data_IF_267928058521
#
_entry.id   IF_267928058521
#
_cell.length_a   1.000
_cell.length_b   1.000
_cell.length_c   1.000
_cell.angle_alpha   90.00
_cell.angle_beta   90.00
_cell.angle_gamma   90.00
#
_symmetry.space_group_name_H-M   'P 1'
#
loop_
_entity.id
_entity.type
_entity.pdbx_description
1 polymer ?
#
# COMPACT_ATOMS: atom_id res chain seq x y z
N UNK A 1 -8.40 -4.38 27.29
CA UNK A 1 -7.38 -3.23 26.99
C UNK A 1 -8.22 -2.29 26.29
N UNK A 2 -8.38 -0.96 26.80
CA UNK A 2 -9.19 0.14 26.43
C UNK A 2 -7.73 1.23 26.42
N UNK A 3 -7.77 1.24 25.37
CA UNK A 3 -6.31 2.41 25.11
C UNK A 3 -5.24 1.60 24.16
N UNK A 4 -4.75 2.61 23.05
CA UNK A 4 -3.48 2.27 22.25
C UNK A 4 -2.09 1.70 22.64
N UNK A 5 -1.77 0.45 22.76
CA UNK A 5 -0.49 -0.15 23.19
C UNK A 5 -0.75 -1.04 24.30
N UNK A 6 0.63 -1.71 24.68
CA UNK A 6 0.54 -2.53 25.59
C UNK A 6 1.20 -2.13 27.06
N UNK A 7 0.45 -2.68 28.12
CA UNK A 7 1.14 -2.51 29.19
C UNK A 7 2.64 -2.85 29.30
N UNK A 8 3.76 -3.09 29.70
CA UNK A 8 4.80 -3.76 30.24
C UNK A 8 4.37 -5.21 30.86
N UNK A 9 3.42 -5.08 31.13
CA UNK A 9 2.93 -6.96 31.57
C UNK A 9 2.64 -7.48 30.61
N UNK A 10 1.84 -6.93 29.84
CA UNK A 10 1.56 -7.44 28.22
C UNK A 10 2.42 -7.40 27.89
N UNK A 11 3.75 -7.17 27.38
CA UNK A 11 4.77 -7.48 26.72
C UNK A 11 5.30 -8.38 27.40
N UNK A 12 5.45 -8.41 28.28
CA UNK A 12 6.22 -9.70 29.13
C UNK A 12 5.63 -10.79 28.73
N UNK A 13 3.98 -11.48 29.10
CA UNK A 13 3.97 -12.48 28.47
C UNK A 13 3.46 -12.52 27.19
N UNK A 14 3.62 -11.73 26.18
CA UNK A 14 3.67 -11.87 24.89
C UNK A 14 5.01 -12.20 24.60
N UNK A 15 6.19 -11.62 24.86
CA UNK A 15 7.71 -12.16 24.68
C UNK A 15 7.72 -13.57 25.10
N UNK A 16 7.48 -13.65 26.28
CA UNK A 16 7.87 -15.01 26.88
C UNK A 16 6.99 -16.14 26.00
N UNK A 17 6.03 -15.51 25.73
CA UNK A 17 4.90 -17.03 24.74
C UNK A 17 5.79 -16.79 23.60
N UNK A 18 6.11 -15.68 22.91
CA UNK A 18 6.59 -15.69 21.45
C UNK A 18 8.08 -16.73 21.66
N UNK A 19 8.84 -15.97 22.51
CA UNK A 19 10.35 -16.82 22.54
C UNK A 19 10.22 -18.50 23.04
N UNK A 20 8.91 -18.80 23.51
CA UNK A 20 8.96 -20.46 23.61
C UNK A 20 8.17 -20.58 22.62
N UNK A 21 7.43 -20.54 21.39
CA UNK A 21 7.33 -20.76 20.25
C UNK A 21 8.24 -20.61 19.05
N UNK A 22 9.57 -19.92 19.36
CA UNK A 22 10.24 -19.21 18.04
C UNK A 22 11.28 -19.92 18.53
N UNK A 23 11.86 -20.54 19.25
CA UNK A 23 13.23 -21.07 19.62
C UNK A 23 14.31 -20.01 20.25
N UNK A 24 13.34 -18.76 20.94
CA UNK A 24 13.88 -17.77 21.03
C UNK A 24 14.43 -17.86 22.79
N UNK A 25 14.45 -16.74 23.32
CA UNK A 25 14.61 -16.18 24.99
C UNK A 25 14.85 -14.91 25.15
N UNK A 26 14.05 -14.32 26.33
CA UNK A 26 13.43 -13.06 26.82
C UNK A 26 14.19 -13.02 28.62
N UNK A 27 14.82 -11.45 28.75
CA UNK A 27 15.27 -11.31 29.91
C UNK A 27 14.69 -10.25 30.47
N UNK A 28 14.04 -10.12 31.41
CA UNK A 28 13.41 -9.02 32.06
C UNK A 28 14.27 -8.26 33.12
N UNK A 29 15.01 -7.02 32.85
CA UNK A 29 15.58 -6.40 33.46
C UNK A 29 15.46 -5.02 33.91
N UNK A 30 14.25 -4.48 32.76
CA UNK A 30 13.42 -2.67 32.30
C UNK A 30 12.27 -3.29 34.01
N UNK A 31 12.39 -1.79 33.99
CA UNK A 31 10.54 -1.13 34.69
C UNK A 31 9.30 -2.24 34.81
N UNK A 32 8.57 -2.43 35.49
CA UNK A 32 7.50 -3.26 35.11
C UNK A 32 6.19 -2.10 35.00
N UNK A 33 6.37 -0.88 35.14
CA UNK A 33 5.56 -0.21 34.59
C UNK A 33 5.49 0.64 33.57
N UNK A 34 4.80 0.93 32.56
CA UNK A 34 5.01 1.57 31.65
C UNK A 34 3.75 1.85 30.84
N UNK A 35 3.32 2.15 29.77
CA UNK A 35 2.40 2.27 28.45
C UNK A 35 3.09 1.77 27.49
N UNK A 36 3.06 1.13 26.28
CA UNK A 36 4.08 0.83 25.00
C UNK A 36 3.54 1.14 23.95
N UNK A 37 3.43 2.13 23.49
CA UNK A 37 2.66 2.78 22.62
C UNK A 37 2.83 2.26 20.86
N UNK A 38 4.16 2.32 20.89
CA UNK A 38 5.21 2.76 19.66
C UNK A 38 6.11 1.03 18.93
N UNK A 39 5.55 1.00 17.92
CA UNK A 39 6.56 0.05 17.45
C UNK A 39 7.79 0.68 16.80
N UNK A 40 8.79 0.79 16.60
CA UNK A 40 10.28 1.13 16.30
C UNK A 40 11.01 0.13 15.59
N UNK A 41 11.74 0.30 14.44
CA UNK A 41 12.36 -0.10 14.11
C UNK A 41 13.76 1.04 13.04
N UNK A 42 13.89 2.56 13.45
CA UNK A 42 14.74 3.41 13.25
C UNK A 42 14.48 4.35 14.31
N UNK A 43 16.41 4.55 14.65
CA UNK A 43 16.14 5.57 15.83
C UNK A 43 15.62 7.21 15.64
N UNK A 44 15.87 7.76 14.07
CA UNK A 44 15.64 8.86 13.57
C UNK A 44 14.40 8.87 13.21
N UNK A 45 13.37 7.92 13.68
CA UNK A 45 11.97 8.19 13.88
C UNK A 45 11.39 8.05 15.27
N UNK A 46 12.21 7.95 16.43
CA UNK A 46 12.10 8.20 17.42
C UNK A 46 11.31 8.98 18.13
N UNK A 47 10.14 9.44 18.35
CA UNK A 47 9.30 10.21 19.14
C UNK A 47 9.23 9.96 20.44
N UNK A 48 9.00 8.96 20.99
CA UNK A 48 8.95 8.44 22.13
C UNK A 48 9.25 7.26 22.42
N UNK A 49 10.33 7.68 23.14
CA UNK A 49 11.47 6.50 22.96
C UNK A 49 11.07 5.62 24.57
N UNK A 50 10.67 6.00 25.19
CA UNK A 50 10.12 5.55 26.77
C UNK A 50 9.27 4.40 26.41
N UNK A 51 8.34 5.03 26.03
CA UNK A 51 6.80 4.38 25.02
C UNK A 51 6.85 3.14 24.11
N UNK A 52 8.34 3.02 23.55
CA UNK A 52 8.54 1.91 22.58
C UNK A 52 9.12 0.38 22.79
N UNK A 53 8.69 -0.14 21.61
CA UNK A 53 9.72 -1.61 21.52
C UNK A 53 10.84 -1.46 20.40
N UNK A 54 11.56 -1.53 20.39
CA UNK A 54 12.66 -1.33 19.15
C UNK A 54 12.79 -2.32 18.30
N UNK A 55 12.40 -2.98 17.14
CA UNK A 55 12.94 -4.09 16.47
C UNK A 55 13.98 -3.49 16.04
N UNK A 56 15.37 -4.46 16.19
CA UNK A 56 16.36 -4.37 15.25
C UNK A 56 16.64 -5.34 14.39
N UNK A 57 15.97 -4.80 13.09
CA UNK A 57 15.73 -5.58 11.78
C UNK A 57 17.35 -5.24 10.80
N UNK A 58 17.83 -6.17 10.22
CA UNK A 58 18.57 -6.49 9.53
C UNK A 58 17.91 -6.30 8.29
N UNK A 59 18.65 -5.11 6.78
CA UNK A 59 18.10 -4.99 5.64
C UNK A 59 19.34 -5.27 5.07
N UNK A 60 18.94 -4.88 3.97
CA UNK A 60 20.67 -5.35 2.88
C UNK A 60 21.91 -4.43 2.74
N UNK A 61 21.48 -3.32 3.58
CA UNK A 61 22.70 -1.87 4.07
C UNK A 61 22.50 -1.07 4.97
N UNK A 62 21.59 -2.19 6.37
CA UNK A 62 21.55 -1.53 7.47
C UNK A 62 21.42 -2.51 8.34
N UNK A 63 21.83 -2.54 9.05
CA UNK A 63 21.57 -3.66 10.34
C UNK A 63 21.10 -2.75 11.88
N UNK A 64 19.96 -2.67 12.31
CA UNK A 64 18.77 -2.37 13.24
C UNK A 64 19.92 -2.58 14.75
N UNK A 65 20.60 -3.62 14.79
CA UNK A 65 21.76 -3.70 16.03
C UNK A 65 23.10 -2.72 16.01
N UNK A 66 23.34 -2.18 15.43
CA UNK A 66 24.56 -1.06 15.26
C UNK A 66 24.06 0.10 15.95
N UNK A 67 22.69 0.27 15.92
CA UNK A 67 21.68 1.98 16.77
C UNK A 67 20.86 1.68 18.24
N UNK A 68 21.55 0.13 18.75
CA UNK A 68 20.90 0.04 19.75
C UNK A 68 21.02 1.04 21.11
N UNK A 69 22.83 1.18 21.33
CA UNK A 69 23.21 1.96 22.03
C UNK A 69 23.04 3.42 22.32
N UNK A 70 22.38 3.90 20.89
CA UNK A 70 21.59 5.49 20.36
C UNK A 70 20.21 5.21 20.84
N UNK A 71 19.50 4.49 20.26
CA UNK A 71 17.82 4.13 21.55
C UNK A 71 17.92 4.01 22.51
N UNK A 72 19.13 3.07 22.97
CA UNK A 72 18.94 3.45 24.63
C UNK A 72 19.27 4.63 25.11
N UNK A 73 20.05 5.27 25.05
CA UNK A 73 20.37 6.50 25.09
C UNK A 73 19.05 7.42 24.91
N UNK A 74 18.49 7.56 23.88
CA UNK A 74 17.15 8.34 23.44
C UNK A 74 16.32 7.73 24.94
N UNK A 75 16.14 6.41 25.30
CA UNK A 75 15.12 6.21 26.24
C UNK A 75 14.42 4.53 26.04
N UNK A 76 14.93 4.33 25.17
CA UNK A 76 14.27 2.74 24.88
C UNK A 76 14.68 1.61 26.01
N UNK A 77 13.72 1.00 26.23
CA UNK A 77 14.32 -0.30 26.86
C UNK A 77 13.39 -1.59 26.74
N UNK A 78 13.20 -1.58 25.41
CA UNK A 78 12.18 -2.96 24.91
C UNK A 78 12.64 -3.09 23.92
N UNK A 79 13.57 -4.62 23.85
CA UNK A 79 14.15 -4.80 22.71
C UNK A 79 13.44 -6.21 21.64
N UNK A 80 13.49 -5.77 20.91
CA UNK A 80 13.15 -7.09 19.65
C UNK A 80 14.81 -7.10 19.15
N UNK A 81 15.52 -8.92 19.35
CA UNK A 81 16.98 -8.61 18.82
C UNK A 81 16.98 -9.95 18.10
N UNK A 82 17.88 -10.43 17.08
CA UNK A 82 18.69 -11.75 16.71
C UNK A 82 19.86 -11.84 17.05
N UNK A 83 20.85 -11.03 17.23
CA UNK A 83 22.06 -11.42 18.10
C UNK A 83 21.82 -11.17 19.53
N UNK A 84 22.23 -11.95 20.46
CA UNK A 84 22.27 -11.99 22.32
C UNK A 84 23.13 -11.25 22.32
N UNK A 85 23.01 -10.07 23.54
CA UNK A 85 23.72 -8.89 24.03
C UNK A 85 24.87 -9.78 24.58
N UNK A 86 26.01 -9.36 24.63
CA UNK A 86 27.47 -9.44 25.52
C UNK A 86 27.29 -8.83 26.91
N UNK A 87 27.54 -9.28 27.60
CA UNK A 87 27.74 -8.48 29.23
C UNK A 87 28.40 -7.51 29.20
N UNK A 88 29.15 -6.93 28.15
CA UNK A 88 29.63 -5.34 28.00
C UNK A 88 28.66 -4.50 27.33
N UNK A 89 27.32 -4.81 27.09
CA UNK A 89 25.94 -4.10 26.27
C UNK A 89 25.42 -3.06 27.50
N UNK A 90 25.63 -2.16 27.89
CA UNK A 90 24.97 -1.39 28.62
C UNK A 90 23.33 -1.39 28.25
N UNK A 91 23.18 -1.33 27.14
CA UNK A 91 21.81 -1.27 26.87
C UNK A 91 21.01 -2.27 27.42
N UNK A 92 21.31 -3.57 27.55
CA UNK A 92 20.16 -4.70 27.52
C UNK A 92 20.67 -4.99 29.65
N UNK A 93 21.33 -4.34 29.99
CA UNK A 93 21.10 -4.42 31.67
C UNK A 93 20.11 -3.65 32.18
N UNK A 94 19.64 -2.65 32.01
CA UNK A 94 18.47 -2.33 32.77
C UNK A 94 17.17 -2.53 31.36
N UNK A 95 17.09 -3.32 31.08
CA UNK A 95 16.06 -3.32 29.67
C UNK A 95 15.42 -4.92 29.60
N UNK A 96 14.14 -4.72 29.08
CA UNK A 96 13.95 -6.20 28.62
C UNK A 96 14.07 -6.53 27.21
N UNK A 97 14.65 -7.42 26.94
CA UNK A 97 15.11 -8.05 26.04
C UNK A 97 14.70 -9.07 25.01
N UNK A 98 13.79 -9.74 24.54
CA UNK A 98 13.72 -10.57 23.55
C UNK A 98 14.41 -11.06 22.26
N UNK A 99 14.98 -12.15 22.55
CA UNK A 99 16.46 -12.63 21.24
C UNK A 99 15.67 -13.56 20.44
N UNK A 100 15.56 -13.43 19.43
CA UNK A 100 14.23 -14.34 18.28
C UNK A 100 15.34 -14.66 16.99
N UNK A 101 15.22 -15.70 16.28
CA UNK A 101 15.74 -15.59 14.55
C UNK A 101 15.43 -14.64 13.80
N UNK A 102 13.95 -14.23 13.73
CA UNK A 102 13.74 -13.87 12.80
C UNK A 102 12.55 -12.26 13.59
N UNK A 103 13.63 -11.33 13.66
CA UNK A 103 12.47 -10.02 14.07
C UNK A 103 11.92 -9.15 13.28
N UNK A 104 11.45 -9.87 11.86
CA UNK A 104 10.44 -9.47 11.21
C UNK A 104 9.12 -10.11 11.54
N UNK A 105 9.31 -11.35 11.75
CA UNK A 105 8.15 -12.29 12.18
C UNK A 105 7.54 -11.73 13.37
N UNK A 106 8.69 -11.40 13.97
CA UNK A 106 8.30 -11.31 15.91
C UNK A 106 7.54 -9.59 15.79
N UNK A 107 7.63 -8.75 14.76
CA UNK A 107 7.42 -7.36 14.37
C UNK A 107 5.95 -7.75 14.06
N UNK A 108 5.61 -8.89 13.22
CA UNK A 108 3.93 -8.75 12.41
C UNK A 108 3.46 -9.75 13.35
N UNK A 109 4.14 -10.47 14.37
CA UNK A 109 3.39 -11.50 15.44
C UNK A 109 2.54 -10.27 16.84
N UNK A 110 3.60 -9.38 16.81
CA UNK A 110 3.08 -8.30 18.05
C UNK A 110 1.81 -7.14 17.44
N UNK A 111 1.94 -7.00 15.45
CA UNK A 111 0.94 -6.20 15.40
C UNK A 111 -0.07 -7.19 14.98
N UNK A 112 -0.30 -8.68 14.93
CA UNK A 112 -1.07 -9.28 14.92
C UNK A 112 -2.17 -9.37 16.18
N UNK A 113 -1.30 -9.36 17.25
CA UNK A 113 -1.75 -9.79 18.75
C UNK A 113 -2.88 -8.22 18.89
N UNK A 114 -2.22 -7.31 18.19
CA UNK A 114 -2.88 -6.15 18.27
C UNK A 114 -4.00 -6.13 17.18
N UNK A 115 -3.82 -6.59 16.17
CA UNK A 115 -5.29 -7.21 15.25
C UNK A 115 -6.44 -8.23 15.82
N UNK A 116 -5.79 -8.80 16.01
CA UNK A 116 -6.95 -9.61 16.84
C UNK A 116 -7.83 -9.03 17.95
N UNK A 117 -7.28 -8.24 19.02
CA UNK A 117 -8.08 -7.24 19.86
C UNK A 117 -9.08 -6.65 18.93
N UNK A 118 -9.01 -6.25 17.92
CA UNK A 118 -9.76 -5.18 17.18
C UNK A 118 -11.18 -6.31 16.30
N UNK A 119 -12.34 -6.09 16.97
CA UNK A 119 -13.61 -6.79 16.64
C UNK A 119 -14.23 -6.03 14.80
N UNK A 120 -13.92 -4.74 15.20
CA UNK A 120 -14.51 -4.33 13.31
C UNK A 120 -14.15 -4.84 12.50
N UNK A 121 -14.62 -4.43 11.22
CA UNK A 121 -14.18 -5.00 9.63
C UNK A 121 -12.72 -4.64 9.02
N UNK A 122 -11.83 -5.12 8.66
CA UNK A 122 -10.72 -4.45 8.25
C UNK A 122 -10.64 -5.12 7.04
N UNK A 123 -10.45 -4.45 5.65
CA UNK A 123 -10.51 -3.90 4.44
C UNK A 123 -8.96 -4.03 3.85
N UNK A 124 -8.74 -4.91 3.25
CA UNK A 124 -6.77 -5.42 2.97
C UNK A 124 -7.71 -5.08 1.43
N UNK A 125 -6.11 -3.71 0.97
CA UNK A 125 -6.19 -3.43 0.02
C UNK A 125 -4.96 -3.53 -1.22
N UNK A 126 -5.17 -4.46 -2.04
CA UNK A 126 -4.17 -5.13 -3.26
C UNK A 126 -4.68 -4.75 -4.70
N UNK A 127 -3.18 -5.09 -5.51
CA UNK A 127 -3.06 -4.90 -6.93
C UNK A 127 -1.69 -4.23 -7.49
N UNK A 128 -1.41 -4.15 -8.43
CA UNK A 128 -0.46 -3.93 -8.97
C UNK A 128 -0.49 -2.43 -8.72
N UNK A 129 -1.31 -1.40 -9.37
CA UNK A 129 -1.21 -0.09 -9.12
C UNK A 129 -2.96 0.18 -8.29
N UNK A 130 -2.61 1.60 -8.15
CA UNK A 130 -3.84 1.84 -7.40
C UNK A 130 -4.28 2.14 -6.08
N UNK A 131 -3.82 1.01 -5.67
CA UNK A 131 -3.67 0.70 -4.26
C UNK A 131 -4.01 1.91 -3.23
N UNK A 132 -2.99 2.93 -2.89
CA UNK A 132 -3.02 4.11 -2.31
C UNK A 132 -4.23 4.77 -2.51
N UNK A 133 -4.09 5.26 -3.98
CA UNK A 133 -5.43 5.97 -4.24
C UNK A 133 -6.94 5.61 -3.75
N UNK A 134 -7.05 4.61 -3.80
CA UNK A 134 -8.18 3.49 -3.77
C UNK A 134 -8.33 3.67 -2.40
N UNK A 135 -7.33 3.21 -1.35
CA UNK A 135 -7.50 3.61 0.03
C UNK A 135 -7.90 5.02 0.25
N UNK A 136 -7.43 6.15 0.08
CA UNK A 136 -8.00 7.43 0.66
C UNK A 136 -9.13 7.97 -0.21
N UNK A 137 -9.53 7.21 -1.94
CA UNK A 137 -10.87 7.75 -2.14
C UNK A 137 -11.80 7.08 -1.35
N UNK A 138 -11.36 5.98 -1.13
CA UNK A 138 -12.90 4.84 -0.15
C UNK A 138 -12.41 6.01 1.34
N UNK A 139 -11.70 6.26 1.98
CA UNK A 139 -11.74 6.66 3.17
C UNK A 139 -12.53 8.34 2.76
N UNK A 140 -12.05 8.96 1.95
CA UNK A 140 -12.85 10.12 1.46
C UNK A 140 -14.46 10.12 1.05
N UNK A 141 -14.55 8.77 0.39
CA UNK A 141 -16.37 8.98 0.06
C UNK A 141 -17.55 7.83 1.15
N UNK A 142 -16.38 7.67 2.32
CA UNK A 142 -17.16 6.94 3.47
C UNK A 142 -17.78 8.17 4.23
N UNK A 143 -18.93 7.82 5.06
CA UNK A 143 -19.60 8.94 5.46
C UNK A 143 -18.59 9.47 6.92
N UNK A 144 -18.97 10.45 7.16
CA UNK A 144 -18.60 11.21 8.45
C UNK A 144 -18.22 10.74 9.64
N UNK A 145 -19.27 9.80 9.35
CA UNK A 145 -19.65 9.46 11.10
C UNK A 145 -18.67 7.95 11.60
N UNK A 146 -18.02 7.67 10.81
CA UNK A 146 -17.02 6.36 10.93
C UNK A 146 -15.61 6.93 11.16
N UNK A 147 -15.01 5.99 12.00
CA UNK A 147 -14.04 6.71 12.45
C UNK A 147 -13.60 5.34 11.81
N UNK A 148 -12.46 6.01 10.87
CA UNK A 148 -11.72 4.80 10.20
C UNK A 148 -10.20 5.41 10.31
N UNK A 149 -9.60 3.75 10.28
CA UNK A 149 -8.21 3.75 10.24
C UNK A 149 -7.75 3.30 9.29
N UNK A 150 -6.65 3.59 8.74
CA UNK A 150 -6.20 3.85 7.22
C UNK A 150 -4.54 3.68 7.87
N UNK A 151 -3.78 2.53 6.75
CA UNK A 151 -2.59 2.52 6.41
C UNK A 151 -1.62 4.33 6.01
N UNK A 152 -0.89 4.76 6.75
CA UNK A 152 -0.19 5.95 6.98
C UNK A 152 0.57 6.32 5.17
N UNK A 153 0.16 6.87 4.83
CA UNK A 153 1.04 6.92 3.29
C UNK A 153 0.89 5.95 2.38
N UNK A 154 1.96 5.43 1.65
CA UNK A 154 2.28 3.59 0.77
C UNK A 154 2.63 2.46 2.06
N UNK A 155 2.90 2.71 3.23
CA UNK A 155 2.98 1.64 4.34
C UNK A 155 2.35 0.12 3.98
N UNK A 156 2.86 -0.30 2.91
CA UNK A 156 2.26 -1.80 2.50
C UNK A 156 3.22 -2.72 2.47
N UNK A 157 4.34 -2.54 2.77
CA UNK A 157 5.33 -3.74 2.54
C UNK A 157 5.53 -4.66 3.94
N UNK A 158 6.17 -5.57 3.80
CA UNK A 158 6.65 -6.64 5.17
C UNK A 158 6.90 -5.57 6.49
N UNK A 159 7.53 -4.54 6.10
CA UNK A 159 7.79 -3.42 7.58
C UNK A 159 6.41 -2.46 7.70
N UNK A 160 5.84 -1.93 6.72
CA UNK A 160 5.03 -0.82 6.85
C UNK A 160 3.53 -1.58 7.46
N UNK A 161 3.38 -2.57 6.96
CA UNK A 161 1.91 -3.25 7.34
C UNK A 161 2.01 -3.58 8.89
N UNK A 162 2.55 -4.16 8.99
CA UNK A 162 2.56 -4.22 10.63
C UNK A 162 2.66 -3.10 11.51
N UNK A 163 3.55 -1.91 11.42
CA UNK A 163 3.42 -0.60 11.74
C UNK A 163 2.02 0.02 11.64
N UNK A 164 1.28 -0.26 10.31
CA UNK A 164 -0.02 0.07 10.22
C UNK A 164 -1.24 -0.27 11.17
N UNK A 165 -1.17 -1.27 10.87
CA UNK A 165 -1.99 -2.31 11.85
C UNK A 165 -1.39 -2.55 13.76
N UNK A 166 -0.19 -2.41 13.88
CA UNK A 166 -0.34 -2.16 15.19
C UNK A 166 -1.13 -0.60 15.84
N UNK A 167 -1.36 0.22 15.00
CA UNK A 167 -2.09 1.76 15.22
C UNK A 167 -3.36 1.70 15.54
N UNK A 168 -4.22 0.32 15.39
CA UNK A 168 -5.48 -0.20 14.72
C UNK A 168 -6.30 0.05 16.56
N UNK A 169 -7.05 0.63 16.97
CA UNK A 169 -7.62 0.78 18.12
C UNK A 169 -9.00 0.59 17.76
N UNK A 170 -9.91 0.05 19.25
CA UNK A 170 -11.09 -0.40 19.67
C UNK A 170 -12.25 0.47 19.06
N UNK A 171 -11.96 2.15 18.97
CA UNK A 171 -12.63 2.80 18.58
C UNK A 171 -12.57 3.36 17.33
N UNK A 172 -12.12 2.24 15.84
CA UNK A 172 -12.53 2.64 14.76
C UNK A 172 -13.72 1.84 14.65
N UNK A 173 -14.33 2.07 13.17
CA UNK A 173 -15.49 1.62 12.98
C UNK A 173 -15.12 0.61 11.74
N UNK A 174 -13.67 0.96 10.97
CA UNK A 174 -13.30 0.15 10.00
C UNK A 174 -11.95 0.42 9.56
N UNK A 175 -11.12 -0.41 9.21
CA UNK A 175 -9.82 -0.14 9.14
C UNK A 175 -9.68 -0.30 7.41
N UNK A 176 -8.71 0.46 7.03
CA UNK A 176 -8.14 0.53 5.82
C UNK A 176 -6.84 0.12 5.34
N UNK A 177 -6.03 -1.08 5.07
CA UNK A 177 -5.15 -1.55 4.96
C UNK A 177 -4.31 -1.93 4.12
N UNK A 178 -3.39 -1.44 3.28
CA UNK A 178 -2.60 -1.58 1.85
C UNK A 178 -1.98 -2.91 2.23
N UNK A 179 -1.91 -3.64 1.10
CA UNK A 179 -1.02 -4.88 1.36
C UNK A 179 -0.16 -4.63 -0.18
N UNK A 180 0.74 -4.37 -0.15
CA UNK A 180 2.15 -4.77 -1.77
C UNK A 180 3.15 -5.76 -1.68
N UNK A 181 3.68 -6.52 -2.28
CA UNK A 181 4.75 -7.33 -2.36
C UNK A 181 5.58 -7.72 -3.81
N UNK A 182 6.83 -7.61 -3.75
CA UNK A 182 7.40 -8.03 -4.35
C UNK A 182 8.17 -9.24 -4.70
N UNK A 183 8.08 -10.16 -3.83
CA UNK A 183 8.49 -11.92 -3.76
C UNK A 183 7.39 -12.58 -3.57
N UNK A 184 7.54 -13.69 -4.03
CA UNK A 184 6.33 -15.13 -3.23
C UNK A 184 6.40 -15.07 -2.02
N UNK A 185 5.58 -15.39 -1.78
CA UNK A 185 5.30 -16.30 -0.30
C UNK A 185 5.08 -14.96 0.72
N UNK A 186 4.86 -13.41 -0.01
CA UNK A 186 5.03 -12.77 1.20
C UNK A 186 3.76 -11.89 0.91
N UNK A 187 2.58 -12.17 0.46
CA UNK A 187 1.21 -12.00 0.38
C UNK A 187 0.29 -13.13 1.72
N UNK A 188 1.20 -14.21 1.94
CA UNK A 188 0.96 -15.02 2.58
C UNK A 188 1.02 -14.48 4.35
N UNK A 189 2.46 -13.55 4.42
CA UNK A 189 2.77 -12.99 5.31
C UNK A 189 1.68 -12.28 6.08
N UNK A 190 2.03 -11.20 4.44
CA UNK A 190 0.71 -10.04 5.22
C UNK A 190 -0.75 -10.38 5.73
N UNK A 191 -1.04 -11.73 4.90
CA UNK A 191 -2.56 -12.07 5.18
C UNK A 191 -2.58 -12.39 6.65
N UNK A 192 -1.72 -13.17 7.14
CA UNK A 192 -1.48 -13.44 8.35
C UNK A 192 -1.58 -12.36 9.66
N UNK A 193 -0.56 -11.21 8.80
CA UNK A 193 -0.53 -10.06 9.84
C UNK A 193 -1.82 -9.25 9.74
N UNK A 194 -2.39 -8.89 8.99
CA UNK A 194 -3.96 -8.40 8.78
C UNK A 194 -5.36 -8.96 9.08
N UNK A 195 -5.09 -10.52 8.74
CA UNK A 195 -6.44 -10.91 9.41
C UNK A 195 -7.89 -10.28 8.42
N UNK A 196 -7.47 -10.40 7.17
CA UNK A 196 -9.11 -9.39 6.24
C UNK A 196 -10.04 -9.72 7.00
N UNK A 197 -11.04 -9.11 6.64
CA UNK A 197 -12.61 -9.32 6.60
C UNK A 197 -12.99 -9.59 5.13
N UNK A 198 -12.73 -8.14 4.68
CA UNK A 198 -12.83 -8.22 3.23
C UNK A 198 -11.66 -7.41 2.34
N UNK A 199 -11.94 -7.36 1.14
CA UNK A 199 -10.41 -7.37 0.27
C UNK A 199 -10.94 -6.53 -0.82
N UNK A 200 -10.14 -5.58 -1.35
CA UNK A 200 -10.07 -5.27 -2.80
C UNK A 200 -8.86 -5.36 -3.73
N UNK A 201 -9.32 -5.91 -4.82
CA UNK A 201 -8.26 -5.37 -5.98
C UNK A 201 -8.62 -5.10 -6.89
N UNK A 202 -7.23 -4.00 -6.72
CA UNK A 202 -8.18 -2.49 -7.92
C UNK A 202 -7.24 -2.90 -9.11
N UNK A 203 -6.10 -3.44 -9.46
CA UNK A 203 -6.00 -3.52 -10.87
C UNK A 203 -4.59 -4.67 -11.12
N UNK A 204 -4.69 -5.33 -12.17
CA UNK A 204 -3.68 -6.68 -12.55
C UNK A 204 -2.92 -6.28 -13.92
N UNK A 205 -1.71 -5.20 -13.37
CA UNK A 205 -0.50 -5.34 -14.51
C UNK A 205 0.90 -6.02 -14.21
N UNK A 206 2.03 -5.20 -14.56
CA UNK A 206 3.17 -6.19 -14.73
C UNK A 206 3.92 -5.90 -13.55
N UNK A 207 3.44 -4.82 -12.98
CA UNK A 207 4.45 -4.28 -11.36
C UNK A 207 4.64 -5.44 -10.93
N UNK A 208 6.50 -5.57 -10.48
CA UNK A 208 7.15 -6.69 -10.10
C UNK A 208 7.08 -8.36 -10.61
N UNK A 209 6.33 -8.01 -11.99
CA UNK A 209 6.38 -9.39 -12.47
C UNK A 209 7.95 -9.90 -12.46
N UNK A 210 9.03 -9.44 -12.64
CA UNK A 210 10.01 -9.82 -12.27
C UNK A 210 10.68 -10.84 -11.50
N UNK A 211 9.82 -10.64 -10.72
CA UNK A 211 10.10 -11.80 -9.31
C UNK A 211 9.30 -13.10 -9.58
N UNK A 212 8.31 -13.14 -10.49
CA UNK A 212 7.16 -14.20 -10.48
C UNK A 212 7.42 -14.91 -11.80
N UNK A 213 7.14 -15.93 -11.84
CA UNK A 213 6.96 -17.38 -12.77
C UNK A 213 6.34 -16.59 -14.18
N UNK A 214 5.41 -15.46 -13.69
CA UNK A 214 4.47 -15.15 -14.40
C UNK A 214 3.21 -14.09 -14.11
N UNK A 215 2.60 -13.97 -14.53
CA UNK A 215 0.86 -12.87 -14.54
C UNK A 215 0.35 -13.81 -13.65
N UNK A 216 -0.10 -14.80 -14.04
CA UNK A 216 -1.09 -15.89 -13.27
C UNK A 216 -0.44 -16.05 -12.05
N UNK A 217 1.36 -16.36 -11.94
CA UNK A 217 1.54 -16.56 -10.24
C UNK A 217 1.64 -15.56 -9.54
N UNK A 218 1.97 -13.98 -10.24
CA UNK A 218 1.59 -12.83 -9.57
C UNK A 218 0.18 -12.82 -9.44
N UNK A 219 -0.72 -13.15 -9.80
CA UNK A 219 -2.33 -13.10 -9.34
C UNK A 219 -2.41 -14.26 -8.55
N UNK A 220 -2.22 -15.14 -8.27
CA UNK A 220 -2.13 -15.89 -7.65
C UNK A 220 -1.89 -15.41 -6.15
N UNK A 221 -0.73 -15.43 -5.96
CA UNK A 221 -0.21 -14.73 -5.00
C UNK A 221 -1.10 -13.24 -4.43
N UNK A 222 -1.42 -12.46 -5.06
CA UNK A 222 -2.54 -11.17 -4.78
C UNK A 222 -3.40 -11.97 -4.07
N UNK A 223 -3.78 -12.63 -5.19
CA UNK A 223 -5.22 -13.48 -4.12
C UNK A 223 -5.39 -14.05 -3.20
N UNK A 224 -4.21 -14.67 -2.62
CA UNK A 224 -3.43 -15.29 -1.39
C UNK A 224 -3.97 -14.45 -0.30
N UNK A 225 -4.02 -13.19 -0.38
CA UNK A 225 -4.68 -11.81 0.90
C UNK A 225 -5.59 -12.05 1.04
N UNK A 226 -6.95 -12.50 0.52
CA UNK A 226 -8.47 -12.67 0.12
C UNK A 226 -8.67 -14.19 0.73
N UNK A 227 -7.99 -15.11 1.13
CA UNK A 227 -8.40 -16.82 1.08
C UNK A 227 -9.78 -16.82 2.12
N UNK A 228 -9.47 -16.01 3.14
CA UNK A 228 -10.40 -15.58 4.27
C UNK A 228 -11.45 -14.68 4.78
N UNK A 229 -11.68 -14.09 3.38
CA UNK A 229 -12.33 -12.51 3.64
C UNK A 229 -13.52 -13.07 3.52
N UNK A 230 -14.81 -12.65 3.94
CA UNK A 230 -16.38 -12.74 3.65
C UNK A 230 -16.82 -12.09 2.28
N UNK A 231 -15.82 -11.11 1.97
CA UNK A 231 -16.33 -11.05 0.41
C UNK A 231 -14.68 -9.93 -0.32
N UNK A 232 -14.87 -9.73 -1.59
CA UNK A 232 -13.81 -8.94 -2.09
C UNK A 232 -14.64 -8.50 -3.50
N UNK A 233 -14.13 -7.60 -3.37
CA UNK A 233 -14.67 -6.28 -4.63
C UNK A 233 -13.65 -6.06 -5.50
N UNK A 234 -13.99 -5.73 -6.81
CA UNK A 234 -12.71 -5.40 -7.87
C UNK A 234 -13.73 -5.45 -8.92
N UNK A 235 -13.42 -5.11 -10.60
CA UNK A 235 -13.59 -4.74 -11.46
C UNK A 235 -14.39 -5.68 -12.12
N UNK A 236 -15.46 -6.07 -12.78
CA UNK A 236 -16.29 -7.27 -13.63
C UNK A 236 -15.10 -7.96 -14.41
N UNK A 237 -14.14 -7.21 -15.11
CA UNK A 237 -13.24 -7.74 -16.19
C UNK A 237 -12.08 -8.51 -15.48
N UNK A 238 -11.82 -8.63 -14.44
CA UNK A 238 -10.86 -9.06 -13.92
C UNK A 238 -11.25 -10.55 -12.72
N UNK A 239 -13.06 -10.31 -12.93
CA UNK A 239 -13.94 -11.49 -12.15
C UNK A 239 -13.37 -13.02 -13.02
N UNK A 240 -13.53 -13.57 -14.00
CA UNK A 240 -13.23 -14.58 -14.82
C UNK A 240 -11.76 -15.03 -14.52
N UNK A 241 -10.94 -14.13 -14.17
CA UNK A 241 -9.20 -14.75 -13.68
C UNK A 241 -9.08 -14.96 -12.64
N UNK A 242 -10.05 -14.17 -11.69
CA UNK A 242 -9.28 -14.01 -10.22
C UNK A 242 -10.60 -15.23 -9.65
N UNK A 243 -11.68 -15.68 -9.66
CA UNK A 243 -12.67 -15.99 -9.37
C UNK A 243 -12.38 -17.53 -9.07
N UNK A 244 -11.28 -18.01 -9.23
CA UNK A 244 -10.52 -19.62 -8.87
C UNK A 244 -9.86 -19.52 -7.83
N UNK A 245 -9.52 -18.62 -7.19
CA UNK A 245 -8.65 -17.88 -6.28
C UNK A 245 -9.15 -17.00 -4.92
N UNK A 246 -10.30 -16.78 -5.08
CA UNK A 246 -11.52 -15.89 -4.31
C UNK A 246 -12.14 -16.49 -3.71
N UNK A 247 -12.84 -16.35 -2.63
CA UNK A 247 -13.98 -16.60 -2.42
C UNK A 247 -15.37 -15.56 -2.45
N UNK A 248 -16.39 -16.91 -2.46
CA UNK A 248 -17.57 -16.94 -3.46
C UNK A 248 -18.30 -15.76 -3.48
N UNK A 249 -18.40 -14.84 -2.34
CA UNK A 249 -19.29 -13.27 -2.18
C UNK A 249 -18.05 -12.34 -3.33
N UNK A 250 -18.38 -12.25 -4.75
CA UNK A 250 -17.35 -11.29 -5.03
C UNK A 250 -18.62 -10.45 -5.33
N UNK A 251 -17.90 -8.99 -4.82
CA UNK A 251 -18.89 -7.95 -5.70
C UNK A 251 -18.13 -6.93 -6.71
N UNK A 252 -18.76 -6.89 -7.94
CA UNK A 252 -18.35 -5.91 -8.99
C UNK A 252 -18.71 -4.72 -9.29
N UNK A 253 -17.86 -4.49 -10.24
CA UNK A 253 -18.51 -3.22 -11.00
C UNK A 253 -18.46 -3.33 -12.35
N UNK A 254 -19.25 -2.68 -13.27
CA UNK A 254 -18.42 -2.60 -15.07
C UNK A 254 -18.95 -1.18 -15.57
N UNK A 255 -18.72 -0.94 -16.72
CA UNK A 255 -18.84 -0.22 -17.91
C UNK A 255 -20.48 -0.35 -18.17
N UNK A 256 -21.38 0.32 -18.34
CA UNK A 256 -22.71 -0.36 -18.76
C UNK A 256 -23.16 -0.94 -20.21
N UNK A 257 -21.94 -0.80 -21.22
CA UNK A 257 -21.70 -1.21 -22.05
C UNK A 257 -21.31 -2.82 -22.53
N UNK A 258 -20.15 -3.02 -21.36
CA UNK A 258 -19.59 -4.31 -21.04
C UNK A 258 -20.64 -5.50 -21.22
N UNK A 259 -19.93 -6.19 -21.54
CA UNK A 259 -21.17 -7.63 -21.47
C UNK A 259 -20.89 -8.17 -19.68
N UNK A 260 -22.35 -8.82 -19.03
CA UNK A 260 -22.50 -8.79 -18.17
C UNK A 260 -22.74 -7.75 -17.22
N UNK A 261 -22.32 -6.38 -17.72
CA UNK A 261 -22.68 -5.25 -16.79
C UNK A 261 -24.60 -5.35 -16.20
N UNK A 262 -25.37 -6.26 -16.43
CA UNK A 262 -26.88 -6.16 -16.09
C UNK A 262 -26.46 -7.40 -14.41
N UNK A 263 -25.39 -7.51 -14.39
CA UNK A 263 -25.37 -8.38 -13.33
C UNK A 263 -24.38 -8.04 -11.83
N UNK A 264 -23.93 -6.81 -12.04
CA UNK A 264 -22.62 -5.98 -11.31
C UNK A 264 -23.40 -5.33 -10.38
N UNK A 265 -22.86 -5.39 -9.29
CA UNK A 265 -23.14 -4.26 -7.88
C UNK A 265 -23.78 -2.89 -8.68
N UNK A 266 -22.39 -2.09 -9.50
CA UNK A 266 -22.33 -1.07 -9.93
C UNK A 266 -21.91 -1.02 -11.38
N UNK A 267 -23.49 -0.74 -11.97
CA UNK A 267 -22.97 0.09 -13.66
C UNK A 267 -22.35 1.47 -13.22
N UNK A 268 -22.11 1.12 -14.35
CA UNK A 268 -20.55 2.88 -14.52
C UNK A 268 -20.95 3.36 -16.22
N UNK A 269 -21.17 4.80 -16.11
CA UNK A 269 -21.83 5.36 -17.67
C UNK A 269 -20.44 6.27 -17.84
N UNK A 270 -19.44 6.30 -18.36
CA UNK A 270 -18.46 7.59 -18.46
C UNK A 270 -18.53 8.70 -19.78
N UNK A 271 -18.94 9.68 -19.71
CA UNK A 271 -18.99 10.31 -20.75
C UNK A 271 -17.52 11.18 -20.47
N UNK A 272 -16.70 11.27 -21.83
CA UNK A 272 -15.48 11.71 -21.61
C UNK A 272 -15.38 13.13 -21.82
N UNK A 273 -16.18 13.31 -23.11
CA UNK A 273 -16.23 14.78 -23.51
C UNK A 273 -16.88 15.81 -22.85
N UNK A 274 -17.98 14.96 -21.96
CA UNK A 274 -18.62 16.62 -21.38
C UNK A 274 -18.18 15.93 -19.77
N UNK A 275 -17.05 15.16 -19.54
CA UNK A 275 -16.16 14.81 -17.96
C UNK A 275 -17.43 14.46 -17.46
N UNK A 276 -18.65 13.45 -17.48
CA UNK A 276 -19.33 12.90 -16.42
C UNK A 276 -19.29 11.58 -16.10
N UNK A 277 -19.33 11.51 -15.02
CA UNK A 277 -19.46 9.95 -14.36
C UNK A 277 -20.82 9.35 -13.93
N UNK A 278 -21.94 8.82 -14.60
CA UNK A 278 -22.75 8.06 -14.16
C UNK A 278 -23.26 6.98 -13.53
N UNK A 279 -23.11 6.57 -12.17
CA UNK A 279 -23.49 5.16 -11.39
C UNK A 279 -24.58 4.98 -10.91
N UNK A 280 -24.85 4.02 -11.21
CA UNK A 280 -25.87 2.76 -11.45
C UNK A 280 -26.11 2.11 -10.33
N UNK A 281 -26.89 2.26 -8.79
CA UNK A 281 -26.63 1.42 -7.78
C UNK A 281 -28.16 1.01 -7.26
N UNK A 282 -28.59 -0.36 -7.03
CA UNK A 282 -30.03 -0.56 -6.64
C UNK A 282 -30.96 -0.06 -7.13
N UNK A 283 -31.05 -0.22 -8.55
CA UNK A 283 -32.17 0.91 -9.52
C UNK A 283 -31.96 2.00 -9.04
N UNK A 284 -31.12 3.04 -8.52
CA UNK A 284 -31.38 4.65 -8.49
C UNK A 284 -30.19 4.78 -9.17
N UNK A 285 -29.69 6.23 -9.80
CA UNK A 285 -28.89 6.67 -10.56
C UNK A 285 -28.61 7.87 -10.42
N UNK A 286 -27.04 8.26 -10.21
CA UNK A 286 -26.41 9.90 -9.97
C UNK A 286 -25.56 10.03 -10.73
N UNK A 287 -25.16 11.54 -11.67
CA UNK A 287 -24.39 11.96 -12.79
C UNK A 287 -23.92 13.01 -11.94
N UNK A 288 -22.38 12.71 -11.96
CA UNK A 288 -21.31 13.81 -11.06
C UNK A 288 -20.67 14.09 -12.76
N UNK A 289 -19.84 15.25 -11.80
CA UNK A 289 -18.53 15.68 -12.70
C UNK A 289 -17.09 14.39 -12.58
N UNK A 290 -16.45 14.49 -13.50
CA UNK A 290 -15.66 13.50 -13.56
C UNK A 290 -14.24 14.16 -13.31
N UNK A 291 -13.35 14.66 -12.39
CA UNK A 291 -12.38 15.01 -11.86
C UNK A 291 -10.70 15.12 -13.04
N UNK A 292 -10.76 13.70 -12.99
CA UNK A 292 -9.62 12.94 -13.75
C UNK A 292 -9.69 12.88 -15.06
N UNK A 293 -8.74 12.73 -15.96
CA UNK A 293 -8.84 12.73 -17.27
C UNK A 293 -8.39 11.48 -17.95
N UNK A 294 -7.35 10.45 -17.14
CA UNK A 294 -6.92 9.35 -16.83
C UNK A 294 -7.90 7.91 -16.65
N UNK A 295 -7.89 6.74 -17.89
CA UNK A 295 -8.90 5.78 -17.21
C UNK A 295 -8.55 5.19 -16.14
N UNK A 296 -7.61 5.08 -15.77
CA UNK A 296 -6.59 4.20 -14.36
C UNK A 296 -7.56 4.91 -12.92
N UNK A 297 -7.39 6.25 -13.18
CA UNK A 297 -8.10 7.25 -11.99
C UNK A 297 -9.70 7.18 -11.83
N UNK A 298 -10.23 6.94 -13.50
CA UNK A 298 -11.21 6.36 -13.38
C UNK A 298 -11.85 5.54 -12.67
N UNK A 299 -11.29 4.24 -13.02
CA UNK A 299 -11.22 2.84 -12.58
C UNK A 299 -11.15 2.60 -11.25
N UNK A 300 -10.29 3.07 -10.04
CA UNK A 300 -10.11 3.68 -9.00
C UNK A 300 -11.26 4.75 -8.31
N UNK A 301 -11.67 5.40 -8.89
CA UNK A 301 -12.76 5.80 -8.55
C UNK A 301 -13.99 5.00 -8.47
N UNK A 302 -14.30 4.19 -9.17
CA UNK A 302 -15.05 3.54 -9.49
C UNK A 302 -15.26 2.37 -8.11
N UNK A 303 -14.07 1.63 -7.73
CA UNK A 303 -13.54 0.92 -7.41
C UNK A 303 -13.59 1.86 -5.77
N UNK A 304 -13.49 2.73 -5.65
CA UNK A 304 -13.49 3.47 -4.14
C UNK A 304 -15.30 3.54 -3.82
N UNK A 305 -15.83 3.91 -5.36
CA UNK A 305 -17.48 4.33 -4.80
C UNK A 305 -18.42 2.76 -4.68
N UNK A 306 -17.91 1.87 -5.01
CA UNK A 306 -18.27 0.75 -4.95
C UNK A 306 -18.22 0.17 -3.32
N UNK A 307 -17.42 0.17 -2.99
CA UNK A 307 -16.69 0.12 -1.97
C UNK A 307 -17.16 0.70 -0.30
N UNK A 308 -17.39 2.23 -0.97
CA UNK A 308 -18.01 3.17 -0.02
C UNK A 308 -19.52 3.14 0.25
N UNK A 309 -20.25 2.63 -1.34
CA UNK A 309 -21.58 2.15 -1.39
C UNK A 309 -22.31 1.08 -0.47
N UNK A 310 -21.32 -0.05 -0.28
CA UNK A 310 -22.06 -1.34 0.44
C UNK A 310 -21.19 -0.98 1.71
N UNK A 311 -20.45 0.09 2.08
CA UNK A 311 -19.92 0.61 3.59
C UNK A 311 -20.72 1.57 4.16
N UNK A 312 -22.20 2.13 3.39
CA UNK A 312 -23.05 3.22 3.64
C UNK A 312 -23.07 4.27 3.26
N UNK A 313 -22.21 4.41 2.22
CA UNK A 313 -22.76 5.52 1.98
C UNK A 313 -23.61 5.66 0.66
N UNK A 314 -24.21 6.93 0.72
CA UNK A 314 -25.58 6.65 -0.95
C UNK A 314 -24.85 7.11 -1.89
N UNK A 315 -25.80 7.18 -2.78
CA UNK A 315 -25.48 7.92 -4.26
C UNK A 315 -25.31 9.31 -3.96
N UNK A 316 -25.93 9.91 -3.19
CA UNK A 316 -25.67 11.10 -2.67
C UNK A 316 -24.39 11.89 -2.18
N UNK A 317 -24.36 11.21 -1.58
CA UNK A 317 -22.78 11.52 -0.90
C UNK A 317 -21.77 11.03 -1.56
N UNK A 318 -21.65 10.02 -2.76
CA UNK A 318 -20.52 9.66 -3.98
C UNK A 318 -20.93 10.85 -4.88
N UNK A 319 -22.19 11.74 -5.35
CA UNK A 319 -22.30 12.41 -6.08
C UNK A 319 -21.25 13.89 -5.80
N UNK A 320 -21.87 14.28 -4.35
CA UNK A 320 -21.43 15.29 -3.77
C UNK A 320 -20.14 15.03 -3.47
N UNK A 321 -19.20 14.27 -3.16
CA UNK A 321 -17.52 13.95 -2.71
C UNK A 321 -16.76 14.20 -3.97
N UNK A 322 -17.60 12.94 -4.50
CA UNK A 322 -16.62 12.50 -5.98
C UNK A 322 -15.85 13.50 -7.06
N UNK A 323 -16.63 14.81 -7.14
CA UNK A 323 -15.60 15.86 -7.92
C UNK A 323 -14.89 16.23 -7.21
N UNK A 324 -14.60 16.51 -5.71
CA UNK A 324 -13.36 16.72 -5.16
C UNK A 324 -12.41 16.39 -4.51
N UNK A 325 -12.65 14.98 -5.59
CA UNK A 325 -11.31 13.85 -5.11
C UNK A 325 -10.42 14.94 -5.78
N UNK A 326 -9.06 14.38 -4.87
CA UNK A 326 -7.90 14.64 -6.05
C UNK A 326 -6.55 13.57 -5.82
N UNK A 327 -5.93 13.37 -6.94
CA UNK A 327 -4.89 12.66 -6.73
C UNK A 327 -3.99 12.67 -5.63
N UNK A 328 -3.17 11.31 -4.81
CA UNK A 328 -2.68 11.49 -4.04
C UNK A 328 -1.11 12.22 -4.29
N UNK A 329 -0.64 13.12 -3.80
CA UNK A 329 0.73 13.60 -4.14
C UNK A 329 1.51 12.11 -4.60
N UNK A 330 2.38 12.33 -5.74
CA UNK A 330 3.23 11.48 -6.41
C UNK A 330 2.36 10.24 -7.18
N UNK A 331 1.14 10.47 -7.43
CA UNK A 331 0.21 9.53 -8.30
C UNK A 331 -0.63 10.24 -9.32
N UNK A 332 0.01 10.64 -10.44
CA UNK A 332 -0.46 11.47 -11.71
C UNK A 332 -1.17 12.32 -10.97
N UNK A 333 -0.38 13.09 -9.59
CA UNK A 333 -0.52 14.42 -9.41
C UNK A 333 -0.09 15.66 -10.38
N UNK A 334 -1.57 16.59 -10.09
CA UNK A 334 -1.33 17.70 -10.99
C UNK A 334 -1.07 18.83 -10.59
N UNK A 335 -0.08 19.57 -10.35
CA UNK A 335 0.32 20.64 -9.82
C UNK A 335 0.67 21.99 -10.79
N UNK A 336 -0.09 23.14 -10.73
CA UNK A 336 -0.37 24.09 -11.27
C UNK A 336 0.69 24.78 -10.66
N UNK A 337 1.52 25.41 -11.96
CA UNK A 337 2.93 26.23 -11.49
C UNK A 337 2.78 28.02 -11.50
N UNK A 338 3.38 28.75 -10.75
CA UNK A 338 3.12 30.37 -10.09
C UNK A 338 3.14 30.66 -11.64
N UNK A 339 4.39 30.59 -12.26
CA UNK A 339 4.91 31.15 -13.60
C UNK A 339 3.94 30.49 -15.16
N UNK A 340 3.02 29.48 -14.57
CA UNK A 340 2.32 28.81 -15.62
C UNK A 340 2.89 27.31 -15.85
N UNK A 341 2.15 26.60 -16.65
CA UNK A 341 2.35 25.17 -17.13
C UNK A 341 2.25 24.62 -16.05
N UNK A 342 1.91 22.55 -16.13
CA UNK A 342 1.30 21.98 -15.41
C UNK A 342 2.34 20.81 -15.03
N UNK A 343 2.36 20.74 -13.91
CA UNK A 343 3.80 19.44 -14.01
C UNK A 343 3.04 18.51 -13.00
N UNK A 344 2.93 17.17 -13.76
CA UNK A 344 2.31 15.68 -13.27
C UNK A 344 3.40 15.16 -12.93
N UNK A 345 3.03 14.76 -11.32
CA UNK A 345 3.83 13.89 -11.12
C UNK A 345 3.96 12.61 -10.73
N UNK A 346 4.09 11.63 -11.07
CA UNK A 346 4.25 9.99 -10.69
C UNK A 346 5.36 9.29 -10.47
N UNK A 347 5.96 9.69 -9.01
CA UNK A 347 7.43 9.27 -8.50
C UNK A 347 7.18 8.23 -7.57
N UNK A 348 6.00 8.06 -7.18
CA UNK A 348 5.83 7.13 -5.77
C UNK A 348 6.43 5.98 -6.16
N UNK A 349 5.63 4.93 -7.13
CA UNK A 349 6.66 3.79 -7.78
C UNK A 349 5.93 3.94 -9.34
N UNK A 350 7.56 3.40 -9.79
CA UNK A 350 7.77 3.24 -11.17
C UNK A 350 7.78 1.97 -11.72
N UNK A 351 6.63 1.66 -12.89
CA UNK A 351 6.81 0.74 -13.57
C UNK A 351 6.43 1.26 -15.17
N UNK A 352 6.61 0.14 -15.87
CA UNK A 352 6.08 -0.15 -17.48
C UNK A 352 4.88 0.62 -17.88
N UNK A 353 3.97 0.24 -16.93
CA UNK A 353 2.63 0.71 -16.83
C UNK A 353 2.31 2.01 -16.38
N UNK A 354 2.96 2.30 -15.02
CA UNK A 354 2.35 3.59 -14.88
C UNK A 354 3.34 4.41 -15.54
N UNK A 355 4.20 4.39 -16.15
CA UNK A 355 5.24 5.52 -16.95
C UNK A 355 4.00 5.36 -18.43
N UNK A 356 3.30 4.39 -19.03
CA UNK A 356 2.78 4.87 -20.02
C UNK A 356 1.29 5.56 -19.62
N UNK A 357 0.54 5.39 -18.75
CA UNK A 357 -0.31 6.24 -17.80
C UNK A 357 -0.29 7.67 -17.71
N UNK A 358 1.53 8.10 -17.01
CA UNK A 358 2.13 9.31 -17.23
C UNK A 358 2.06 10.12 -18.16
N UNK A 359 2.76 9.39 -19.46
CA UNK A 359 2.88 9.76 -20.62
C UNK A 359 1.33 10.21 -21.38
N UNK A 360 0.65 9.15 -21.12
CA UNK A 360 -0.72 9.63 -21.91
C UNK A 360 -1.55 10.51 -20.97
N UNK A 361 -1.13 11.12 -19.90
CA UNK A 361 -1.49 12.32 -19.40
C UNK A 361 -0.75 13.51 -19.42
N UNK A 362 0.28 13.53 -19.98
CA UNK A 362 1.08 14.54 -20.38
C UNK A 362 0.61 14.83 -21.75
N UNK A 363 0.44 14.12 -22.66
CA UNK A 363 -0.11 14.05 -23.90
C UNK A 363 -1.40 14.44 -24.28
N UNK A 364 -2.77 14.31 -23.20
CA UNK A 364 -3.96 14.50 -23.02
C UNK A 364 -3.81 15.91 -22.34
N UNK A 365 -2.09 16.46 -21.88
CA UNK A 365 -2.44 17.76 -20.98
C UNK A 365 -3.24 18.91 -22.07
N UNK A 366 -3.76 20.03 -21.58
CA UNK A 366 -4.10 21.06 -22.67
C UNK A 366 -2.82 21.93 -22.70
N UNK A 367 -3.05 22.28 -24.18
CA UNK A 367 -1.69 22.80 -25.20
C UNK A 367 -2.09 24.40 -24.74
N UNK A 368 -0.41 24.23 -24.10
CA UNK A 368 -0.05 25.40 -23.99
C UNK A 368 1.47 25.54 -24.21
N UNK A 369 2.05 25.13 -24.48
CA UNK A 369 3.89 25.03 -24.27
C UNK A 369 4.25 23.38 -24.44
N UNK A 370 6.24 23.76 -24.06
CA UNK A 370 6.90 22.70 -24.60
C UNK A 370 6.40 21.28 -23.61
N UNK A 371 6.51 20.56 -23.99
CA UNK A 371 6.10 18.84 -23.41
C UNK A 371 7.53 18.00 -22.72
N UNK A 372 7.97 18.27 -21.40
CA UNK A 372 9.22 18.08 -21.07
C UNK A 372 8.89 16.70 -19.99
N UNK A 373 9.49 15.99 -20.27
CA UNK A 373 9.86 14.66 -19.40
C UNK A 373 10.95 14.15 -18.50
N UNK A 374 10.47 14.10 -17.28
CA UNK A 374 11.71 13.39 -16.40
C UNK A 374 11.23 12.21 -15.93
N UNK A 375 12.40 11.45 -16.65
CA UNK A 375 12.27 9.36 -16.15
C UNK A 375 13.14 9.05 -16.16
N UNK A 376 12.92 8.24 -14.68
CA UNK A 376 13.73 7.33 -13.74
C UNK A 376 13.74 5.96 -14.62
N UNK A 377 14.93 4.43 -14.32
CA UNK A 377 14.81 3.81 -15.03
C UNK A 377 13.69 2.77 -14.16
N UNK A 378 13.60 1.22 -14.32
CA UNK A 378 12.20 0.83 -14.48
C UNK A 378 12.45 -0.75 -13.89
N UNK A 379 13.55 -0.97 -12.70
CA UNK A 379 14.24 -1.79 -12.58
C UNK A 379 13.42 -3.22 -12.15
N UNK A 380 12.34 -3.01 -11.63
CA UNK A 380 11.41 -4.23 -11.37
C UNK A 380 10.46 -4.68 -12.23
N UNK A 381 10.60 -4.46 -14.20
CA UNK A 381 9.66 -4.56 -14.98
C UNK A 381 9.81 -6.37 -15.23
N UNK A 382 10.78 -7.27 -14.90
CA UNK A 382 11.41 -8.69 -15.10
C UNK A 382 11.48 -8.88 -16.40
N UNK A 383 12.04 -7.85 -17.58
CA UNK A 383 12.58 -7.58 -18.40
C UNK A 383 14.11 -7.74 -18.54
N UNK A 384 14.58 -8.06 -19.34
CA UNK A 384 16.20 -8.07 -19.71
C UNK A 384 16.03 -6.56 -20.38
N UNK A 385 17.38 -6.17 -19.53
CA UNK A 385 18.10 -4.45 -20.00
C UNK A 385 17.59 -4.11 -21.41
N UNK A 386 17.55 -4.46 -22.47
CA UNK A 386 17.68 -4.60 -23.94
C UNK A 386 16.18 -4.12 -23.91
N UNK A 387 15.14 -5.54 -23.51
CA UNK A 387 13.85 -5.53 -23.58
C UNK A 387 13.19 -4.14 -22.89
N UNK A 388 13.93 -3.95 -21.88
CA UNK A 388 13.28 -2.27 -21.51
C UNK A 388 13.43 -1.20 -21.41
N UNK A 389 14.68 -1.11 -22.05
CA UNK A 389 15.19 -0.09 -22.90
C UNK A 389 14.15 0.12 -23.94
N UNK A 390 13.65 -0.65 -25.18
CA UNK A 390 13.34 -1.06 -25.84
C UNK A 390 11.80 -0.16 -25.91
N UNK A 391 10.86 -1.19 -24.62
CA UNK A 391 9.68 -0.54 -24.44
C UNK A 391 9.84 0.21 -23.57
N UNK A 392 10.30 0.64 -22.95
CA UNK A 392 10.51 2.42 -22.44
C UNK A 392 10.69 3.54 -23.90
N UNK A 393 11.51 3.14 -24.82
CA UNK A 393 11.93 4.16 -26.31
C UNK A 393 10.21 3.93 -26.56
N UNK A 394 9.64 3.00 -26.76
CA UNK A 394 8.62 2.84 -27.89
C UNK A 394 7.33 3.36 -27.19
N UNK A 395 7.31 3.71 -25.56
CA UNK A 395 6.04 4.60 -24.89
C UNK A 395 6.42 5.91 -25.02
N UNK A 396 8.13 6.53 -24.76
CA UNK A 396 8.04 7.33 -25.22
C UNK A 396 8.20 8.25 -26.27
N UNK A 397 8.30 7.16 -27.86
CA UNK A 397 8.16 7.57 -28.77
C UNK A 397 6.80 8.06 -29.33
N UNK A 398 5.95 7.47 -28.73
CA UNK A 398 4.09 7.47 -28.48
C UNK A 398 3.72 8.86 -28.49
N UNK A 399 4.59 9.44 -27.71
CA UNK A 399 3.91 10.86 -26.88
C UNK A 399 5.23 11.98 -27.66
N UNK A 400 4.94 13.29 -28.18
CA UNK A 400 5.26 14.50 -28.61
C UNK A 400 6.06 14.75 -27.15
N UNK A 401 6.99 14.60 -27.45
CA UNK A 401 7.88 15.30 -26.10
C UNK A 401 8.91 16.49 -27.01
N UNK A 402 8.91 17.91 -26.57
CA UNK A 402 9.95 18.60 -26.85
C UNK A 402 11.41 19.01 -25.86
N UNK A 403 11.73 17.83 -24.90
CA UNK A 403 12.49 17.61 -24.15
C UNK A 403 12.48 15.85 -23.46
N UNK A 404 13.92 14.99 -23.25
CA UNK A 404 13.31 14.08 -22.52
C UNK A 404 14.99 14.75 -21.59
N UNK A 405 14.57 14.27 -20.23
CA UNK A 405 15.94 13.99 -19.35
C UNK A 405 15.52 12.46 -18.50
N UNK A 406 16.34 11.84 -18.23
CA UNK A 406 16.86 10.43 -17.97
C UNK A 406 17.57 9.99 -16.80
N UNK A 407 17.04 9.85 -15.96
CA UNK A 407 17.84 9.72 -14.44
C UNK A 407 18.07 8.32 -14.27
N UNK A 408 18.82 7.54 -14.36
CA UNK A 408 19.74 6.06 -14.14
C UNK A 408 20.82 5.98 -13.77
N UNK A 409 21.15 6.37 -12.87
CA UNK A 409 22.22 6.47 -12.08
C UNK A 409 23.02 5.13 -11.95
N UNK A 410 22.48 3.88 -12.16
CA UNK A 410 23.03 2.59 -11.91
C UNK A 410 23.04 2.17 -13.35
N UNK A 411 22.73 3.30 -14.46
CA UNK A 411 23.08 2.47 -15.69
C UNK A 411 24.42 2.36 -16.38
N UNK A 412 25.10 1.50 -16.89
CA UNK A 412 26.14 1.93 -17.70
C UNK A 412 26.50 2.81 -19.22
N UNK A 413 27.35 3.16 -19.19
CA UNK A 413 27.06 4.24 -20.41
C UNK A 413 26.60 3.83 -21.53
N UNK A 414 26.92 2.25 -22.02
CA UNK A 414 26.21 1.37 -23.08
C UNK A 414 24.91 2.15 -22.94
N UNK A 415 24.38 1.28 -21.76
CA UNK A 415 22.38 1.35 -21.56
C UNK A 415 22.14 2.67 -21.77
N UNK A 416 23.09 3.67 -21.22
CA UNK A 416 22.73 5.13 -21.90
C UNK A 416 22.84 5.21 -22.87
N UNK A 417 23.30 4.96 -23.64
CA UNK A 417 23.30 5.59 -25.21
C UNK A 417 23.01 4.59 -26.19
N UNK A 418 22.27 3.33 -25.81
CA UNK A 418 21.10 2.91 -26.02
C UNK A 418 19.65 3.28 -26.57
N UNK A 419 19.71 4.11 -24.94
CA UNK A 419 18.37 4.56 -24.94
C UNK A 419 18.65 6.15 -25.77
N UNK A 420 19.46 6.68 -26.27
CA UNK A 420 19.62 8.07 -26.65
C UNK A 420 19.73 7.73 -28.41
N UNK A 421 20.10 6.65 -28.45
CA UNK A 421 20.57 6.18 -30.16
C UNK A 421 19.15 5.86 -30.77
N UNK A 422 18.30 5.40 -30.06
CA UNK A 422 16.37 4.29 -30.42
C UNK A 422 15.98 5.97 -30.14
#
# INVERSE_FOLDING_TARGET
MTGRGWSVHAWRAWSQAFASAHDGHVTHHGTEEGLLRHLSTDTRTLTHPAESIFFALIGPWHDGHDHLAEAHTAGVRRWVVSKPPRESDAWAQDSDVLVVPDVMAALQHAARTQRDAFEGPVLAITGSNGKTTVKEWVASLLPERLAIHRSPLSHNSQLGVPLSVWSLEQHHDLSLIEAGISHPGEMERLRHCIVPTEGVLTHLGEAHLGNFEGPDHLLREKCTLFKHCARVYLPEALRLRCQPHLPQDIVTWAHAQEAGAEHVALQVEVNTSRRLLTLRWQGASATMALPFTSDASVHNACTAALVALHHGATLEDIQHKLPSLTEPTGRLSSIKRPRGGILIQDDCNHDLGSLEVALRALDQAPDAGKRVAIVGDVPQSGLTVEARIARMVSLLAAVRLDALWFWAPAWSDAERHALVSA
#
